data_IF_565479436978
#
_entry.id   IF_565479436978
#
_cell.length_a   1.000
_cell.length_b   1.000
_cell.length_c   1.000
_cell.angle_alpha   90.00
_cell.angle_beta   90.00
_cell.angle_gamma   90.00
#
_symmetry.space_group_name_H-M   'P 1'
#
loop_
_entity.id
_entity.type
_entity.pdbx_description
1 polymer ?
#
# COMPACT_ATOMS: atom_id res chain seq x y z
N UNK A 1 -0.75 0.63 -37.56
CA UNK A 1 0.95 0.55 -37.41
C UNK A 1 0.94 1.93 -36.53
N UNK A 2 1.94 1.60 -35.81
CA UNK A 2 2.47 2.38 -34.54
C UNK A 2 3.16 3.50 -35.11
N UNK A 3 2.92 4.85 -35.51
CA UNK A 3 3.54 5.54 -36.28
C UNK A 3 4.73 6.65 -35.35
N UNK A 4 6.09 6.23 -35.46
CA UNK A 4 7.22 6.66 -34.90
C UNK A 4 7.59 8.30 -35.57
N UNK A 5 6.96 8.89 -34.80
CA UNK A 5 7.32 10.48 -35.22
C UNK A 5 8.42 10.91 -34.31
N UNK A 6 9.42 12.03 -34.65
CA UNK A 6 10.37 12.69 -33.98
C UNK A 6 9.47 13.62 -33.69
N UNK A 7 9.58 14.40 -32.16
CA UNK A 7 9.06 15.18 -31.31
C UNK A 7 9.63 16.32 -30.89
N UNK A 8 9.16 17.08 -30.72
CA UNK A 8 10.26 18.65 -29.75
C UNK A 8 9.75 18.36 -28.20
N UNK A 9 10.65 17.93 -27.57
CA UNK A 9 10.42 17.95 -26.15
C UNK A 9 9.56 18.80 -25.36
N UNK A 10 9.61 20.30 -25.71
CA UNK A 10 8.94 21.10 -25.01
C UNK A 10 7.32 21.26 -25.59
N UNK A 11 7.26 20.51 -26.80
CA UNK A 11 6.11 20.63 -27.28
C UNK A 11 5.37 18.94 -26.16
N UNK A 12 6.18 18.24 -25.60
CA UNK A 12 5.62 17.17 -24.66
C UNK A 12 5.46 17.75 -23.27
N UNK A 13 4.19 17.69 -23.01
CA UNK A 13 3.77 17.80 -21.42
C UNK A 13 3.61 16.93 -20.57
N UNK A 14 3.83 16.55 -19.58
CA UNK A 14 4.09 16.17 -18.50
C UNK A 14 2.10 15.16 -18.50
N UNK A 15 1.94 14.32 -18.25
CA UNK A 15 0.38 13.78 -17.85
C UNK A 15 -0.10 13.96 -16.45
N UNK A 16 -1.30 15.02 -16.79
CA UNK A 16 -2.05 15.63 -15.38
C UNK A 16 -1.76 14.39 -14.55
N UNK A 17 -1.62 15.14 -12.95
CA UNK A 17 -1.61 14.84 -11.95
C UNK A 17 -1.34 13.18 -12.07
N UNK A 18 -0.18 12.83 -12.42
CA UNK A 18 0.58 11.74 -12.62
C UNK A 18 0.92 11.20 -11.17
N UNK A 19 0.65 9.95 -10.66
CA UNK A 19 0.58 9.70 -9.49
C UNK A 19 1.98 8.94 -9.29
N UNK A 20 2.27 8.66 -10.61
CA UNK A 20 4.03 8.24 -10.07
C UNK A 20 5.30 8.72 -10.01
N UNK A 21 5.87 8.99 -8.90
CA UNK A 21 6.78 9.48 -9.14
C UNK A 21 8.03 9.59 -9.62
N UNK A 22 8.67 10.87 -10.20
CA UNK A 22 10.07 10.35 -10.73
C UNK A 22 11.10 10.89 -10.32
N UNK A 23 11.63 10.52 -9.59
CA UNK A 23 12.92 10.53 -8.74
C UNK A 23 14.44 11.01 -9.64
N UNK A 24 14.97 12.24 -9.17
CA UNK A 24 16.67 12.47 -9.76
C UNK A 24 17.37 11.50 -9.11
N UNK A 25 17.05 10.33 -9.17
CA UNK A 25 17.96 9.46 -8.47
C UNK A 25 19.16 8.97 -9.40
N UNK A 26 20.13 7.88 -9.07
CA UNK A 26 21.20 7.36 -9.30
C UNK A 26 20.86 6.75 -10.51
N UNK A 27 20.14 5.87 -10.73
CA UNK A 27 19.06 5.18 -11.37
C UNK A 27 18.78 5.90 -13.08
N UNK A 28 18.29 7.35 -12.46
CA UNK A 28 18.20 7.87 -13.28
C UNK A 28 19.17 8.54 -14.33
N UNK A 29 20.41 8.63 -13.20
CA UNK A 29 21.60 9.31 -14.16
C UNK A 29 22.35 8.01 -15.30
N UNK A 30 21.74 6.93 -14.32
CA UNK A 30 22.44 5.72 -15.19
C UNK A 30 21.29 5.58 -16.89
N UNK A 31 20.37 5.29 -16.62
CA UNK A 31 19.56 5.98 -17.41
C UNK A 31 19.64 6.90 -18.59
N UNK A 32 20.35 8.38 -18.07
CA UNK A 32 20.60 9.25 -19.02
C UNK A 32 22.27 8.54 -19.59
N UNK A 33 22.99 8.38 -19.16
CA UNK A 33 24.04 7.70 -19.66
C UNK A 33 23.77 6.76 -20.83
N UNK A 34 22.67 5.77 -20.37
CA UNK A 34 22.46 4.81 -21.84
C UNK A 34 21.85 5.77 -22.66
N UNK A 35 20.79 6.34 -22.33
CA UNK A 35 20.50 7.30 -23.72
C UNK A 35 21.47 7.98 -24.59
N UNK A 36 22.64 8.73 -23.75
CA UNK A 36 23.99 9.09 -24.66
C UNK A 36 24.66 8.18 -25.62
N UNK A 37 24.83 6.85 -24.37
CA UNK A 37 25.77 6.04 -25.60
C UNK A 37 24.80 5.50 -26.53
N UNK A 38 23.70 4.75 -26.60
CA UNK A 38 23.24 4.54 -27.21
C UNK A 38 21.44 5.08 -28.32
N UNK A 39 21.72 5.94 -27.88
CA UNK A 39 20.10 6.46 -28.18
C UNK A 39 18.88 5.64 -27.19
N UNK A 40 17.99 6.32 -27.59
CA UNK A 40 16.22 6.39 -27.25
C UNK A 40 16.09 5.51 -27.67
N UNK A 41 16.19 4.05 -26.86
CA UNK A 41 16.04 2.49 -27.58
C UNK A 41 14.30 2.42 -27.81
N UNK A 42 13.68 2.61 -26.14
CA UNK A 42 12.26 2.70 -26.93
C UNK A 42 11.49 4.14 -26.04
N UNK A 43 10.90 3.84 -27.70
CA UNK A 43 10.47 5.61 -27.60
C UNK A 43 9.25 6.05 -26.63
N UNK A 44 9.29 7.48 -26.26
CA UNK A 44 8.28 7.81 -26.02
C UNK A 44 6.71 7.51 -26.07
N UNK A 45 5.46 6.95 -25.35
CA UNK A 45 4.30 6.89 -25.73
C UNK A 45 4.16 8.61 -25.37
N UNK A 46 2.94 9.02 -26.60
CA UNK A 46 2.33 10.30 -26.14
C UNK A 46 0.75 10.82 -27.03
N UNK A 47 -0.25 10.82 -26.54
CA UNK A 47 -0.89 11.63 -27.37
C UNK A 47 -1.39 12.93 -28.32
N UNK A 48 -1.66 13.24 -28.73
CA UNK A 48 -2.37 14.67 -29.16
C UNK A 48 -3.03 15.07 -28.49
N UNK A 49 -2.97 16.14 -28.46
CA UNK A 49 -3.82 17.48 -27.89
C UNK A 49 -4.62 18.15 -28.83
N UNK A 50 -5.91 18.52 -28.32
CA UNK A 50 -6.62 20.02 -29.45
C UNK A 50 -5.69 21.15 -29.64
N UNK A 51 -4.84 21.92 -28.78
CA UNK A 51 -3.94 22.80 -28.36
C UNK A 51 -2.83 22.23 -29.81
N UNK A 52 -2.55 21.06 -30.24
CA UNK A 52 -1.23 20.93 -31.18
C UNK A 52 -0.03 20.41 -30.14
N UNK A 53 -0.42 20.89 -28.66
CA UNK A 53 0.79 19.81 -28.12
C UNK A 53 0.61 17.89 -28.18
N UNK A 54 1.55 17.74 -27.05
CA UNK A 54 1.46 16.43 -26.56
C UNK A 54 1.31 15.97 -25.22
N UNK A 55 0.23 15.45 -24.51
CA UNK A 55 0.60 14.75 -23.82
C UNK A 55 1.82 13.16 -23.47
N UNK A 56 2.24 13.47 -22.72
CA UNK A 56 3.26 11.86 -22.19
C UNK A 56 2.21 10.83 -21.48
N UNK A 57 2.10 9.84 -21.95
CA UNK A 57 1.25 8.74 -21.51
C UNK A 57 2.32 7.70 -20.28
N UNK A 58 3.45 7.49 -21.35
CA UNK A 58 4.72 6.52 -20.94
C UNK A 58 6.38 6.98 -21.47
N UNK A 59 6.82 7.13 -20.48
CA UNK A 59 8.28 7.20 -20.31
C UNK A 59 8.96 8.23 -19.81
N UNK A 60 8.47 8.94 -18.76
CA UNK A 60 8.54 10.16 -17.84
C UNK A 60 9.94 10.13 -17.15
N UNK A 61 10.52 9.29 -17.18
CA UNK A 61 12.23 9.06 -16.25
C UNK A 61 12.46 9.33 -17.91
N UNK A 62 12.41 8.81 -18.87
CA UNK A 62 12.88 8.75 -20.05
C UNK A 62 13.22 10.06 -20.90
N UNK A 63 12.07 11.01 -20.37
CA UNK A 63 12.02 12.41 -21.05
C UNK A 63 12.60 13.06 -20.07
N UNK A 64 12.94 13.04 -18.71
CA UNK A 64 13.33 13.45 -17.97
C UNK A 64 15.25 13.57 -17.97
N UNK A 65 15.42 12.44 -18.47
CA UNK A 65 16.73 11.95 -18.84
C UNK A 65 17.57 12.58 -19.93
N UNK A 66 16.58 12.62 -21.01
CA UNK A 66 16.79 13.61 -22.64
C UNK A 66 17.07 14.97 -22.07
N UNK A 67 16.12 15.53 -21.60
CA UNK A 67 16.10 16.87 -20.72
C UNK A 67 17.66 17.84 -19.90
N UNK A 68 17.89 16.58 -18.98
CA UNK A 68 19.07 16.50 -18.34
C UNK A 68 21.01 16.71 -19.35
N UNK A 69 20.38 15.64 -20.82
CA UNK A 69 21.08 15.72 -21.53
C UNK A 69 21.09 16.90 -22.81
N UNK A 70 20.08 17.78 -22.60
CA UNK A 70 20.10 19.26 -23.14
C UNK A 70 19.45 18.58 -25.22
N UNK A 71 18.51 17.42 -24.75
CA UNK A 71 18.15 16.82 -26.10
C UNK A 71 16.69 17.36 -26.53
N UNK A 72 16.31 18.35 -27.43
CA UNK A 72 15.56 18.48 -28.05
C UNK A 72 14.43 18.05 -28.53
N UNK A 73 14.69 16.85 -28.84
CA UNK A 73 13.74 15.70 -29.59
C UNK A 73 13.93 14.87 -29.21
N UNK A 74 12.44 13.84 -29.18
CA UNK A 74 12.70 12.46 -28.95
C UNK A 74 11.55 11.78 -30.14
N UNK A 75 12.14 10.42 -30.24
CA UNK A 75 11.31 9.47 -30.99
C UNK A 75 10.14 8.85 -30.24
N UNK A 76 9.02 9.44 -30.80
CA UNK A 76 7.59 9.34 -30.07
C UNK A 76 6.37 7.95 -30.55
N UNK A 77 5.76 7.77 -30.05
CA UNK A 77 4.69 6.68 -30.63
C UNK A 77 3.35 7.78 -30.16
N UNK A 78 2.85 8.33 -31.22
CA UNK A 78 1.82 8.96 -31.17
C UNK A 78 0.43 8.32 -31.23
N UNK A 79 0.09 8.16 -30.23
CA UNK A 79 -1.66 7.18 -30.02
C UNK A 79 -3.35 8.82 -29.95
N UNK A 80 -3.94 7.96 -30.59
CA UNK A 80 -5.10 8.89 -30.61
C UNK A 80 -6.01 8.16 -29.26
N UNK A 81 -6.21 9.19 -28.16
CA UNK A 81 -6.70 8.27 -26.43
C UNK A 81 -7.35 9.29 -26.73
N UNK A 82 -8.47 8.88 -26.37
CA UNK A 82 -9.53 10.31 -25.17
C UNK A 82 -8.59 10.61 -23.76
N UNK A 83 -9.29 10.92 -23.15
CA UNK A 83 -9.13 11.17 -21.60
C UNK A 83 -8.79 10.22 -20.81
N UNK A 84 -10.27 9.17 -20.83
CA UNK A 84 -9.93 8.32 -20.36
C UNK A 84 -9.76 6.93 -20.42
N UNK A 85 -9.00 6.75 -21.71
CA UNK A 85 -8.43 5.94 -22.23
C UNK A 85 -6.39 6.20 -21.76
N UNK A 86 -6.57 7.18 -22.27
CA UNK A 86 -4.93 8.07 -21.75
C UNK A 86 -4.99 7.32 -20.17
N UNK A 87 -5.81 7.74 -19.10
CA UNK A 87 -5.31 7.60 -18.01
C UNK A 87 -5.27 5.87 -17.75
N UNK A 88 -6.31 4.98 -18.10
CA UNK A 88 -6.08 3.69 -18.20
C UNK A 88 -4.68 3.25 -18.77
N UNK A 89 -4.64 3.64 -19.73
CA UNK A 89 -2.83 2.94 -20.06
C UNK A 89 -1.76 3.77 -19.65
N UNK A 90 -1.79 4.92 -18.86
CA UNK A 90 -0.93 5.62 -18.12
C UNK A 90 -0.61 4.53 -17.15
N UNK A 91 -1.48 4.37 -16.21
CA UNK A 91 -1.60 3.34 -15.24
C UNK A 91 -0.82 2.04 -15.26
N UNK A 92 -1.68 1.65 -16.32
CA UNK A 92 -0.80 -0.18 -17.03
C UNK A 92 0.70 0.02 -17.22
N UNK A 93 1.02 1.22 -17.73
CA UNK A 93 2.20 1.03 -18.08
C UNK A 93 3.37 0.81 -17.05
N UNK A 94 2.59 2.03 -16.16
CA UNK A 94 3.42 1.72 -14.87
C UNK A 94 3.13 0.98 -13.61
N UNK A 95 2.20 0.32 -13.54
CA UNK A 95 1.70 -0.98 -12.83
C UNK A 95 3.33 -1.91 -12.82
N UNK A 96 4.03 -2.25 -13.79
CA UNK A 96 4.70 -3.82 -14.26
C UNK A 96 6.26 -2.71 -13.24
N UNK A 97 5.95 -1.90 -12.50
CA UNK A 97 7.65 -1.09 -11.83
C UNK A 97 7.76 -2.21 -10.72
N UNK A 98 8.99 -2.41 -10.84
CA UNK A 98 9.91 -3.29 -9.37
C UNK A 98 9.19 -2.45 -8.06
N UNK A 99 9.09 -1.25 -7.45
CA UNK A 99 8.86 -0.87 -6.59
C UNK A 99 8.16 0.55 -7.02
N UNK A 100 6.67 0.27 -6.11
CA UNK A 100 5.37 1.05 -6.36
C UNK A 100 5.16 1.68 -4.67
N UNK A 101 5.36 2.60 -4.29
CA UNK A 101 4.66 3.21 -2.74
C UNK A 101 3.05 3.05 -2.71
N UNK A 102 2.72 2.61 -1.86
CA UNK A 102 1.33 2.46 -1.64
C UNK A 102 0.39 3.67 -1.84
N UNK A 103 1.04 4.71 -1.63
CA UNK A 103 0.65 6.02 -1.79
C UNK A 103 0.31 6.14 -3.77
N UNK A 104 1.55 5.97 -4.20
CA UNK A 104 0.89 5.81 -5.93
C UNK A 104 0.39 4.49 -6.27
N UNK A 105 0.16 3.56 -5.61
CA UNK A 105 -0.86 2.69 -6.53
C UNK A 105 -2.23 3.29 -6.22
N UNK A 106 -2.68 3.78 -5.06
CA UNK A 106 -3.60 4.61 -4.28
C UNK A 106 -3.90 5.42 -5.27
N UNK A 107 -3.53 6.31 -5.69
CA UNK A 107 -3.76 7.38 -6.69
C UNK A 107 -4.22 6.79 -7.71
N UNK A 108 -3.14 5.96 -8.58
CA UNK A 108 -3.29 5.16 -9.84
C UNK A 108 -4.21 4.38 -9.86
N UNK A 109 -5.16 3.50 -8.96
CA UNK A 109 -6.80 2.63 -8.95
C UNK A 109 -7.06 3.77 -8.72
N UNK A 110 -7.75 4.84 -7.82
CA UNK A 110 -8.59 5.47 -8.21
C UNK A 110 -8.64 6.48 -9.45
N UNK A 111 -7.58 6.68 -9.78
CA UNK A 111 -7.30 7.22 -10.93
C UNK A 111 -8.49 6.38 -12.25
N UNK A 112 -7.94 5.39 -12.31
CA UNK A 112 -8.34 4.51 -13.36
C UNK A 112 -9.77 3.82 -13.04
N UNK A 113 -10.26 3.52 -11.70
CA UNK A 113 -11.63 3.55 -11.17
C UNK A 113 -12.33 4.95 -11.90
N UNK A 114 -11.80 5.48 -11.67
CA UNK A 114 -13.02 7.19 -12.10
C UNK A 114 -13.11 6.93 -13.38
N UNK A 115 -11.73 7.10 -14.49
CA UNK A 115 -12.02 6.92 -15.85
C UNK A 115 -12.86 5.63 -16.66
N UNK A 116 -12.92 4.45 -15.88
CA UNK A 116 -13.50 3.27 -15.89
C UNK A 116 -15.13 3.46 -16.01
N UNK A 117 -15.43 4.22 -14.75
CA UNK A 117 -16.71 5.04 -14.19
C UNK A 117 -17.61 6.16 -15.32
N UNK A 118 -16.83 6.53 -15.87
CA UNK A 118 -16.91 7.63 -16.93
C UNK A 118 -17.16 6.87 -18.27
N UNK A 119 -16.70 5.67 -18.57
CA UNK A 119 -16.66 5.20 -19.58
C UNK A 119 -17.99 4.12 -20.01
N UNK A 120 -18.29 3.69 -18.87
CA UNK A 120 -19.84 2.96 -18.43
C UNK A 120 -21.19 3.89 -18.56
N UNK A 121 -21.02 5.22 -18.74
CA UNK A 121 -21.75 6.19 -18.77
C UNK A 121 -22.30 6.47 -20.24
N UNK A 122 -21.15 6.66 -21.30
CA UNK A 122 -20.48 7.04 -22.45
C UNK A 122 -20.22 5.44 -23.36
N UNK A 123 -21.35 5.09 -24.16
CA UNK A 123 -20.87 4.67 -25.18
C UNK A 123 -19.89 4.70 -26.25
N UNK A 124 -18.96 4.64 -25.97
CA UNK A 124 -17.98 4.85 -26.90
C UNK A 124 -18.10 3.80 -28.38
N UNK A 125 -18.39 5.15 -29.03
CA UNK A 125 -18.45 4.56 -30.46
C UNK A 125 -17.67 3.46 -31.69
N UNK A 126 -16.36 2.76 -30.84
CA UNK A 126 -15.19 2.24 -31.69
C UNK A 126 -14.90 0.90 -30.34
N UNK A 127 -15.86 0.30 -30.10
CA UNK A 127 -15.62 -0.89 -29.50
C UNK A 127 -14.59 -1.47 -29.14
N UNK A 128 -13.58 -0.62 -28.33
CA UNK A 128 -12.44 -0.90 -27.57
C UNK A 128 -13.04 -1.34 -26.06
N UNK A 129 -13.27 -2.73 -25.62
CA UNK A 129 -13.25 -3.51 -24.22
C UNK A 129 -12.12 -2.72 -23.63
N UNK A 130 -12.76 -1.89 -22.74
CA UNK A 130 -11.70 -1.27 -21.77
C UNK A 130 -11.62 -2.54 -20.88
N UNK A 131 -10.63 -3.04 -19.99
CA UNK A 131 -10.68 -4.42 -19.34
C UNK A 131 -11.17 -3.21 -18.22
N UNK A 132 -11.55 -4.52 -17.78
CA UNK A 132 -12.48 -4.85 -16.41
C UNK A 132 -11.34 -4.59 -14.93
N UNK A 133 -11.72 -4.05 -13.60
CA UNK A 133 -11.14 -4.34 -12.27
C UNK A 133 -10.26 -5.83 -12.59
N UNK A 134 -11.29 -6.59 -13.41
CA UNK A 134 -10.55 -8.24 -12.65
C UNK A 134 -9.61 -8.35 -13.62
N UNK A 135 -8.72 -7.47 -14.41
CA UNK A 135 -7.52 -7.78 -15.15
C UNK A 135 -6.51 -6.50 -14.30
N UNK A 136 -6.69 -6.46 -13.14
CA UNK A 136 -5.49 -5.76 -11.83
C UNK A 136 -4.73 -7.00 -11.56
N UNK A 137 -3.84 -6.80 -11.73
CA UNK A 137 -2.61 -8.36 -10.29
C UNK A 137 -3.15 -7.97 -9.21
N UNK A 138 -3.80 -6.95 -8.55
CA UNK A 138 -4.24 -6.94 -7.40
C UNK A 138 -5.77 -7.65 -7.22
N UNK A 139 -6.06 -8.30 -5.80
CA UNK A 139 -7.59 -8.43 -5.69
C UNK A 139 -8.26 -7.35 -6.21
N UNK A 140 -9.75 -7.51 -6.67
CA UNK A 140 -10.78 -6.22 -5.77
C UNK A 140 -10.74 -5.41 -4.19
N UNK A 141 -10.64 -6.80 -3.45
CA UNK A 141 -11.15 -6.45 -2.48
C UNK A 141 -9.48 -5.44 -2.02
N UNK A 142 -8.37 -5.73 -2.52
CA UNK A 142 -6.86 -5.12 -2.36
C UNK A 142 -7.04 -3.70 -3.30
N UNK A 143 -7.21 -3.40 -4.53
CA UNK A 143 -7.84 -2.22 -5.10
C UNK A 143 -8.45 -1.63 -4.51
N UNK A 144 -9.74 -1.91 -3.74
CA UNK A 144 -10.98 -0.94 -2.74
C UNK A 144 -10.00 -0.35 -1.21
N UNK A 145 -9.04 -1.38 -1.28
CA UNK A 145 -8.11 -1.03 0.59
C UNK A 145 -7.36 0.02 -0.06
N UNK A 146 -6.86 0.05 -1.29
CA UNK A 146 -5.57 0.91 -2.12
C UNK A 146 -6.43 2.40 -2.36
N UNK A 147 -7.11 2.34 -2.90
CA UNK A 147 -8.24 3.59 -3.20
C UNK A 147 -8.66 4.11 -1.86
N UNK A 148 -8.91 3.12 -0.97
CA UNK A 148 -9.14 3.67 0.53
C UNK A 148 -8.48 4.64 1.59
N UNK A 149 -7.02 4.51 1.11
CA UNK A 149 -5.75 5.37 1.12
C UNK A 149 -6.14 6.77 0.76
N UNK A 150 -6.12 7.17 -0.34
CA UNK A 150 -6.26 8.62 -1.14
C UNK A 150 -6.94 9.56 0.31
N UNK A 151 -8.06 8.94 0.78
CA UNK A 151 -8.52 9.63 2.22
C UNK A 151 -7.63 10.08 3.07
N UNK A 152 -6.64 9.50 3.08
CA UNK A 152 -5.77 9.82 4.53
C UNK A 152 -4.82 11.02 4.47
N UNK A 153 -4.57 12.34 5.61
CA UNK A 153 -3.98 13.04 5.23
C UNK A 153 -1.99 12.76 4.64
N UNK A 154 -1.50 13.52 4.22
CA UNK A 154 -0.22 13.30 3.66
C UNK A 154 0.35 12.87 4.82
N UNK A 155 0.79 13.00 5.89
CA UNK A 155 1.33 12.85 7.35
C UNK A 155 0.96 11.30 7.26
N UNK A 156 0.26 11.05 7.30
CA UNK A 156 -0.23 9.50 7.59
C UNK A 156 -0.07 9.09 6.41
N UNK A 157 0.01 9.05 5.48
CA UNK A 157 -0.06 8.26 3.93
C UNK A 157 1.40 7.84 4.14
N UNK A 158 2.23 9.02 4.27
CA UNK A 158 3.42 8.83 4.16
C UNK A 158 4.30 7.81 5.35
N UNK A 159 3.52 7.20 6.35
CA UNK A 159 4.04 6.26 7.01
C UNK A 159 3.55 4.74 6.29
N UNK A 160 3.08 4.97 5.27
CA UNK A 160 2.55 3.93 5.00
C UNK A 160 3.84 3.55 3.62
N UNK A 161 3.83 4.61 2.83
CA UNK A 161 4.94 4.66 1.92
C UNK A 161 6.32 4.24 2.60
N UNK A 162 6.59 4.71 3.85
CA UNK A 162 7.85 4.11 4.06
C UNK A 162 7.92 2.84 4.43
N UNK A 163 6.92 2.33 4.99
CA UNK A 163 6.92 0.23 4.69
C UNK A 163 7.62 -0.22 3.48
N UNK A 164 7.94 0.65 3.17
CA UNK A 164 8.32 0.10 1.38
C UNK A 164 9.95 0.55 0.95
N UNK A 165 9.84 1.85 1.54
CA UNK A 165 11.02 2.74 1.08
C UNK A 165 12.42 1.95 2.02
N UNK A 166 11.63 1.42 3.26
CA UNK A 166 12.73 0.82 4.28
C UNK A 166 13.73 2.05 4.28
N UNK A 167 13.74 3.11 4.28
CA UNK A 167 14.94 3.93 5.14
C UNK A 167 15.07 3.74 6.36
N UNK A 168 16.21 3.24 7.06
CA UNK A 168 17.13 2.78 8.04
C UNK A 168 16.48 4.06 9.34
N UNK A 169 16.45 5.45 8.93
CA UNK A 169 15.87 6.78 9.63
C UNK A 169 14.62 6.50 10.14
N UNK A 170 13.70 5.86 9.05
CA UNK A 170 12.43 6.29 9.87
C UNK A 170 11.69 5.11 10.54
N UNK A 171 11.66 5.19 11.77
CA UNK A 171 11.45 4.30 12.37
C UNK A 171 10.19 4.28 12.93
N UNK A 172 9.29 5.15 12.73
CA UNK A 172 7.30 4.92 12.04
C UNK A 172 6.96 4.51 11.03
N UNK A 173 6.85 3.63 10.93
CA UNK A 173 6.11 2.44 9.59
C UNK A 173 4.30 1.99 10.14
N UNK A 174 3.47 2.62 9.23
CA UNK A 174 1.93 1.90 9.49
C UNK A 174 1.78 0.79 8.02
N UNK A 175 0.91 0.09 8.38
CA UNK A 175 1.04 -0.82 7.58
C UNK A 175 -0.57 -0.62 6.88
N UNK A 176 -0.65 -0.85 5.71
CA UNK A 176 -2.29 -0.65 4.89
C UNK A 176 -3.46 -1.22 5.73
N UNK A 177 -3.53 -2.36 6.67
CA UNK A 177 -4.94 -2.40 7.15
C UNK A 177 -4.84 -1.32 8.03
N UNK A 178 -4.16 -1.23 8.74
CA UNK A 178 -4.23 0.54 10.01
C UNK A 178 -4.83 1.09 9.78
N UNK A 179 -4.30 1.73 8.49
CA UNK A 179 -4.04 2.97 7.17
C UNK A 179 -5.76 3.54 6.93
N UNK A 180 -5.96 2.12 6.22
CA UNK A 180 -7.52 1.84 6.08
C UNK A 180 -8.64 2.03 7.03
N UNK A 181 -8.24 1.65 8.19
CA UNK A 181 -9.31 2.02 9.12
C UNK A 181 -9.23 4.24 9.17
N UNK A 182 -8.03 4.03 9.83
CA UNK A 182 -7.64 5.83 10.11
C UNK A 182 -8.01 6.15 8.67
N UNK A 183 -8.48 6.12 7.37
CA UNK A 183 -8.69 6.67 6.37
C UNK A 183 -10.22 6.96 6.91
N UNK A 184 -11.04 6.22 7.15
CA UNK A 184 -12.51 6.80 7.73
C UNK A 184 -12.93 7.69 8.60
N UNK A 185 -12.07 8.28 9.09
CA UNK A 185 -11.62 9.16 10.19
C UNK A 185 -12.11 10.60 9.11
N UNK A 186 -12.30 11.60 10.10
CA UNK A 186 -11.93 13.22 9.27
C UNK A 186 -10.77 13.70 9.39
N UNK A 187 -10.46 14.87 8.64
CA UNK A 187 -9.30 15.33 9.03
C UNK A 187 -8.61 15.82 9.96
N UNK A 188 -9.24 16.04 11.02
CA UNK A 188 -9.27 16.93 12.32
C UNK A 188 -8.88 15.39 13.28
N UNK A 189 -9.49 14.67 13.06
CA UNK A 189 -9.08 13.34 13.66
C UNK A 189 -8.16 12.74 13.44
N UNK A 190 -7.44 12.90 11.83
CA UNK A 190 -6.59 12.16 11.58
C UNK A 190 -5.29 12.90 11.94
N UNK A 191 -5.01 14.17 12.38
CA UNK A 191 -4.47 15.37 12.83
C UNK A 191 -4.18 14.64 14.13
N UNK A 192 -5.21 14.28 14.79
CA UNK A 192 -5.23 13.92 16.94
C UNK A 192 -4.41 12.80 16.20
N UNK A 193 -4.74 11.81 15.76
CA UNK A 193 -4.26 10.05 15.54
C UNK A 193 -2.58 10.79 15.15
N UNK A 194 -2.35 11.22 14.41
CA UNK A 194 -0.77 11.45 14.12
C UNK A 194 0.21 12.28 14.87
N UNK A 195 -0.71 12.97 15.73
CA UNK A 195 -0.14 14.01 16.75
C UNK A 195 0.70 12.28 17.79
N UNK A 196 -0.26 11.72 18.10
CA UNK A 196 -0.73 10.98 19.12
C UNK A 196 0.50 9.63 18.52
N UNK A 197 0.97 9.23 17.47
CA UNK A 197 1.76 8.28 16.95
C UNK A 197 2.98 9.16 17.05
N UNK A 198 3.24 10.61 16.49
CA UNK A 198 4.66 10.99 16.79
C UNK A 198 4.78 11.43 18.17
N UNK A 199 3.85 11.61 19.05
CA UNK A 199 4.61 11.66 21.04
C UNK A 199 4.57 10.40 21.37
N UNK A 200 4.15 9.28 21.21
CA UNK A 200 4.31 8.14 21.70
C UNK A 200 5.55 7.40 20.85
N UNK A 201 6.13 7.76 19.91
CA UNK A 201 6.40 7.08 19.30
C UNK A 201 6.04 5.41 18.36
N UNK A 202 4.99 5.72 18.29
CA UNK A 202 4.06 4.34 18.40
C UNK A 202 3.29 4.47 16.79
N UNK A 203 3.09 3.66 16.34
CA UNK A 203 2.06 3.38 15.36
C UNK A 203 1.30 2.34 15.46
N UNK A 204 -0.60 2.77 15.28
CA UNK A 204 -1.12 1.59 15.54
C UNK A 204 -1.20 0.27 14.72
N UNK A 205 -1.27 -0.41 15.88
CA UNK A 205 -1.98 -1.95 15.39
C UNK A 205 -3.16 -2.27 14.46
N UNK A 206 -3.52 -3.27 13.44
CA UNK A 206 -4.80 -3.23 12.78
C UNK A 206 -6.00 -2.98 14.18
N UNK A 207 -5.91 -3.86 14.49
CA UNK A 207 -6.79 -3.64 16.36
C UNK A 207 -7.35 -2.30 17.31
N UNK A 208 -6.03 -1.92 17.38
CA UNK A 208 -6.17 -0.90 17.57
C UNK A 208 -6.38 1.01 17.00
N UNK A 209 -6.32 0.54 15.80
CA UNK A 209 -7.05 1.49 14.03
C UNK A 209 -8.64 1.20 14.72
N UNK A 210 -8.82 0.28 14.34
CA UNK A 210 -10.41 -0.42 14.62
C UNK A 210 -11.35 0.20 16.03
N UNK A 211 -10.32 0.23 17.31
CA UNK A 211 -11.30 0.92 18.51
C UNK A 211 -10.55 2.39 17.96
N UNK A 212 -9.83 2.97 17.57
CA UNK A 212 -9.45 4.34 17.54
C UNK A 212 -10.70 4.45 15.95
N UNK A 213 -10.81 4.28 15.36
CA UNK A 213 -12.20 4.28 14.50
C UNK A 213 -13.41 4.41 15.46
N UNK A 214 -13.92 3.60 16.23
CA UNK A 214 -14.94 3.34 16.91
C UNK A 214 -15.07 4.56 17.88
N UNK A 215 -14.23 5.41 18.85
CA UNK A 215 -14.25 5.88 19.50
C UNK A 215 -14.14 7.54 18.52
N UNK A 216 -13.64 7.81 17.58
CA UNK A 216 -13.94 8.46 16.33
C UNK A 216 -15.65 8.69 16.38
N UNK A 217 -15.89 7.45 15.84
CA UNK A 217 -17.52 7.30 15.13
C UNK A 217 -18.36 7.98 16.58
N UNK A 218 -18.27 7.64 17.81
CA UNK A 218 -18.76 7.84 19.15
C UNK A 218 -18.12 9.31 19.51
N UNK A 219 -17.61 9.79 19.13
CA UNK A 219 -17.33 11.46 19.77
C UNK A 219 -16.81 11.34 20.52
N UNK A 220 -15.89 10.07 20.55
CA UNK A 220 -14.94 10.01 22.46
C UNK A 220 -13.56 9.78 21.85
N UNK A 221 -13.18 10.09 20.75
CA UNK A 221 -11.77 10.17 20.78
C UNK A 221 -11.13 11.45 20.97
N UNK A 222 -10.52 11.53 22.22
CA UNK A 222 -9.47 12.55 22.54
C UNK A 222 -8.24 12.62 22.76
N UNK A 223 -7.00 12.87 23.03
CA UNK A 223 -6.10 12.61 22.95
C UNK A 223 -5.26 11.59 24.10
N UNK A 224 -6.12 11.94 25.43
CA UNK A 224 -5.62 10.51 26.31
C UNK A 224 -6.54 9.73 25.86
N UNK A 225 -7.59 9.06 25.33
CA UNK A 225 -8.23 8.21 24.78
C UNK A 225 -6.94 7.39 23.65
N UNK A 226 -6.69 8.34 22.68
CA UNK A 226 -5.94 7.80 21.91
C UNK A 226 -4.36 7.28 22.34
N UNK A 227 -3.91 7.56 23.79
CA UNK A 227 -3.07 7.30 23.85
C UNK A 227 -2.87 6.56 24.81
N UNK A 228 -4.09 6.05 25.45
CA UNK A 228 -4.05 5.21 26.37
C UNK A 228 -4.26 3.73 25.17
N UNK A 229 -4.96 3.98 23.74
CA UNK A 229 -4.73 2.79 23.15
C UNK A 229 -3.64 2.63 22.66
N UNK A 230 -2.80 3.32 22.28
CA UNK A 230 -1.47 3.30 21.33
C UNK A 230 -0.22 2.67 22.57
N UNK A 231 -0.51 2.79 24.01
CA UNK A 231 0.44 2.47 24.85
C UNK A 231 0.06 0.72 25.05
N UNK A 232 -1.37 0.75 24.92
CA UNK A 232 -1.68 -0.91 24.78
C UNK A 232 -0.33 -2.18 24.14
N UNK A 233 -0.25 -2.99 24.73
CA UNK A 233 -0.04 -4.41 24.50
C UNK A 233 -0.28 -4.79 22.96
N UNK A 234 0.27 -4.72 21.81
CA UNK A 234 -0.01 -5.35 20.50
C UNK A 234 -0.57 -6.51 20.74
N UNK A 235 -1.34 -7.32 20.33
CA UNK A 235 -2.30 -8.46 20.24
C UNK A 235 -0.81 -9.53 19.75
N UNK A 236 0.34 -9.16 18.89
CA UNK A 236 1.41 -9.81 18.45
C UNK A 236 2.43 -9.85 19.20
N UNK A 237 2.61 -8.69 20.16
CA UNK A 237 3.78 -8.55 21.32
C UNK A 237 3.32 -9.04 22.39
N UNK A 238 2.23 -9.96 23.15
CA UNK A 238 1.66 -10.71 23.76
C UNK A 238 2.60 -12.00 24.17
N UNK A 239 3.79 -12.28 25.40
CA UNK A 239 4.72 -13.50 24.83
C UNK A 239 3.69 -14.60 24.86
N UNK A 240 4.07 -15.13 23.63
CA UNK A 240 3.41 -16.12 23.23
C UNK A 240 4.44 -17.66 24.08
N UNK A 241 4.51 -18.38 24.53
CA UNK A 241 4.77 -19.47 25.07
C UNK A 241 4.69 -20.50 24.13
N UNK A 242 5.73 -20.76 22.93
CA UNK A 242 5.48 -21.83 22.29
C UNK A 242 6.08 -22.98 22.72
N UNK A 243 4.98 -24.18 22.95
CA UNK A 243 6.02 -25.37 22.96
C UNK A 243 5.41 -26.32 21.80
N UNK A 244 7.50 -27.67 21.63
CA UNK A 244 6.80 -28.17 20.48
C UNK A 244 5.80 -29.29 20.65
N UNK A 245 5.67 -29.30 19.41
CA UNK A 245 4.04 -29.66 19.16
C UNK A 245 4.09 -31.53 18.99
N UNK A 246 5.26 -32.07 18.40
CA UNK A 246 5.31 -33.59 18.52
C UNK A 246 5.77 -33.82 20.12
N UNK A 247 6.01 -32.98 20.98
CA UNK A 247 5.83 -33.22 22.50
C UNK A 247 4.70 -33.44 23.04
N UNK A 248 3.87 -32.39 22.80
CA UNK A 248 2.56 -32.07 23.39
C UNK A 248 1.37 -33.21 22.30
N UNK A 249 2.14 -33.57 21.62
CA UNK A 249 0.99 -34.46 20.94
C UNK A 249 1.17 -36.13 21.34
N UNK A 250 2.68 -36.22 21.38
CA UNK A 250 3.14 -37.40 22.72
C UNK A 250 2.52 -37.41 23.87
N UNK A 251 2.52 -36.36 24.33
CA UNK A 251 1.61 -36.06 26.22
C UNK A 251 0.26 -36.47 25.88
N UNK A 252 -0.17 -36.47 24.98
CA UNK A 252 -1.78 -35.96 24.87
C UNK A 252 -2.12 -37.33 24.73
N UNK A 253 -3.55 -37.93 25.03
CA UNK A 253 -4.27 -39.54 24.33
C UNK A 253 -4.50 -39.17 22.98
N UNK A 254 -4.53 -40.29 22.72
CA UNK A 254 -4.30 -40.59 20.93
C UNK A 254 -5.82 -40.00 20.71
N UNK A 255 -6.98 -40.40 21.50
CA UNK A 255 -8.15 -39.97 21.09
C UNK A 255 -8.35 -38.37 20.60
N UNK A 256 -7.18 -37.82 21.80
CA UNK A 256 -7.65 -36.24 21.49
C UNK A 256 -7.27 -35.68 20.40
N UNK A 257 -6.01 -35.90 19.59
CA UNK A 257 -5.30 -36.05 17.90
C UNK A 257 -6.12 -35.62 17.20
N UNK A 258 -7.69 -36.62 16.94
CA UNK A 258 -8.92 -36.49 15.98
C UNK A 258 -9.58 -35.06 16.29
N UNK A 259 -9.27 -34.51 17.54
CA UNK A 259 -10.43 -33.34 18.02
C UNK A 259 -10.02 -32.22 17.25
N UNK A 260 -10.82 -31.17 17.35
CA UNK A 260 -10.49 -30.04 17.05
C UNK A 260 -9.77 -29.23 17.76
N UNK A 261 -8.24 -28.16 17.53
CA UNK A 261 -7.96 -27.29 18.01
C UNK A 261 -8.34 -26.76 19.44
N UNK A 262 -9.60 -26.17 19.29
CA UNK A 262 -10.45 -25.48 20.49
C UNK A 262 -10.15 -26.65 21.99
N UNK A 263 -10.80 -27.91 21.32
CA UNK A 263 -11.13 -28.71 22.34
C UNK A 263 -9.94 -29.18 22.84
N UNK A 264 -8.54 -29.13 22.46
CA UNK A 264 -7.18 -29.78 22.52
C UNK A 264 -7.21 -28.69 23.58
N UNK A 265 -6.77 -27.43 22.84
CA UNK A 265 -6.61 -26.47 23.93
C UNK A 265 -7.61 -26.59 25.50
N UNK A 266 -8.40 -26.10 25.36
CA UNK A 266 -9.61 -26.47 26.58
C UNK A 266 -9.20 -27.58 26.89
N UNK A 267 -8.73 -28.78 26.74
CA UNK A 267 -8.34 -30.43 27.45
C UNK A 267 -7.06 -29.94 28.34
N UNK A 268 -6.06 -29.09 27.44
CA UNK A 268 -4.71 -29.05 27.71
C UNK A 268 -4.92 -27.67 29.15
N UNK A 269 -5.60 -26.63 29.27
CA UNK A 269 -6.08 -25.67 30.17
C UNK A 269 -6.29 -26.62 31.43
N UNK A 270 -7.31 -27.37 31.32
CA UNK A 270 -8.21 -28.39 32.44
C UNK A 270 -7.03 -28.93 33.08
N UNK A 271 -5.98 -29.30 32.05
CA UNK A 271 -5.14 -30.79 32.84
C UNK A 271 -4.06 -30.36 33.75
N UNK A 272 -4.08 -28.65 33.58
CA UNK A 272 -3.26 -27.82 34.33
C UNK A 272 -3.52 -27.47 35.32
N UNK A 273 -5.00 -26.56 35.53
CA UNK A 273 -5.82 -26.54 36.16
C UNK A 273 -5.60 -27.80 37.46
N UNK A 274 -6.05 -28.38 37.02
CA UNK A 274 -6.15 -29.99 37.65
C UNK A 274 -4.85 -30.62 38.47
N UNK A 275 -3.82 -29.82 37.72
CA UNK A 275 -1.94 -30.41 37.81
C UNK A 275 -2.13 -29.47 39.68
N UNK A 276 -2.43 -28.39 39.04
CA UNK A 276 -2.30 -27.34 40.18
C UNK A 276 -3.03 -27.36 41.36
N UNK A 277 -4.19 -28.24 41.40
CA UNK A 277 -5.25 -28.19 42.31
C UNK A 277 -4.22 -29.39 42.90
N UNK A 278 -3.77 -30.41 42.63
CA UNK A 278 -3.22 -31.38 43.44
C UNK A 278 -1.85 -30.91 43.95
N UNK A 279 -1.15 -29.77 43.54
CA UNK A 279 0.27 -29.56 43.90
C UNK A 279 0.61 -29.01 45.06
N UNK A 280 -1.13 -27.90 44.97
CA UNK A 280 -1.79 -27.07 46.14
C UNK A 280 -1.90 -27.54 47.21
N UNK A 281 -2.76 -29.29 47.04
CA UNK A 281 -3.26 -30.19 48.15
C UNK A 281 -1.88 -31.05 48.56
N UNK A 282 -0.77 -31.31 48.05
CA UNK A 282 0.07 -31.72 47.98
C UNK A 282 1.75 -30.66 49.41
N UNK A 283 1.25 -29.65 48.97
CA UNK A 283 2.05 -28.55 49.93
C UNK A 283 3.12 -28.14 49.70
N UNK A 284 3.78 -28.24 48.19
CA UNK A 284 4.93 -28.54 47.38
C UNK A 284 4.86 -26.83 46.93
N UNK A 285 5.18 -25.74 47.38
CA UNK A 285 5.02 -24.29 47.44
C UNK A 285 6.63 -24.92 45.82
N UNK A 286 6.32 -24.08 44.98
CA UNK A 286 7.30 -23.82 44.36
C UNK A 286 7.54 -22.68 44.49
N UNK A 287 9.25 -22.69 45.12
CA UNK A 287 9.75 -21.51 44.72
C UNK A 287 10.15 -21.40 43.86
N UNK A 288 9.66 -20.20 43.28
CA UNK A 288 9.93 -19.51 42.15
C UNK A 288 10.91 -18.55 42.14
N UNK A 289 12.00 -18.61 42.96
CA UNK A 289 13.33 -17.79 43.07
C UNK A 289 14.24 -18.36 42.45
N UNK A 290 14.37 -18.43 40.97
CA UNK A 290 15.74 -18.46 40.07
C UNK A 290 15.67 -17.28 38.66
#
# INVERSE_FOLDING_TARGET
MNNIEEVELSKIDSFKNHPFLVNNDESLKELAKSIKENGLLNPLIVRKKDNGRYELISGHRRKLAMEQLGLTKAKTIVKELTDDEAVVEMVDSNMYRDIILPSEKAFAYKMKLDALNHQGKTLSPKGTKLHSVSELEDSKTQVYRYVRLTNLIPELLKLVDDTVLKDKRTVLTMGIKPAVELSYLNKEQQKLVYMGITYEDLTPSHGQAIQIRQLAKDKELTFDSLEEILCEQKGNQREQISFNKDKIEKALPSELLKRDKRYIEQYIIKAIENYKSIELERGDAYDLDM
#
